data_IF_809994662732
#
_entry.id   IF_809994662732
#
_cell.length_a   1.000
_cell.length_b   1.000
_cell.length_c   1.000
_cell.angle_alpha   90.00
_cell.angle_beta   90.00
_cell.angle_gamma   90.00
#
_symmetry.space_group_name_H-M   'P 1'
#
loop_
_entity.id
_entity.type
_entity.pdbx_description
1 polymer ?
#
# COMPACT_ATOMS: atom_id res chain seq x y z
N UNK A 1 -51.11 15.23 18.13
CA UNK A 1 -50.85 16.38 17.50
C UNK A 1 -49.80 17.34 17.67
N UNK A 2 -48.68 16.99 17.93
CA UNK A 2 -47.79 18.21 18.79
C UNK A 2 -46.89 18.36 17.15
N UNK A 3 -46.79 19.90 16.64
CA UNK A 3 -45.97 20.04 15.89
C UNK A 3 -44.84 20.63 16.14
N UNK A 4 -43.61 19.47 15.45
CA UNK A 4 -42.40 20.12 15.51
C UNK A 4 -41.58 21.11 14.43
N UNK A 5 -41.19 22.19 15.44
CA UNK A 5 -40.60 23.30 14.70
C UNK A 5 -39.11 23.21 14.20
N UNK A 6 -39.16 23.48 13.04
CA UNK A 6 -37.66 22.94 12.23
C UNK A 6 -37.33 24.29 12.37
N UNK A 7 -35.58 24.28 12.73
CA UNK A 7 -34.64 25.88 13.13
C UNK A 7 -34.47 26.31 11.59
N UNK A 8 -34.71 27.50 11.37
CA UNK A 8 -34.12 28.62 10.22
C UNK A 8 -32.99 28.28 10.31
N UNK A 9 -31.95 28.05 8.88
CA UNK A 9 -31.02 28.67 8.76
C UNK A 9 -30.71 29.79 9.10
N UNK A 10 -29.47 30.26 8.85
CA UNK A 10 -28.61 31.80 9.11
C UNK A 10 -28.27 31.78 7.72
N UNK A 11 -28.72 32.68 6.45
CA UNK A 11 -28.59 33.18 5.89
C UNK A 11 -26.83 34.06 5.76
N UNK A 12 -26.09 33.15 4.31
CA UNK A 12 -24.58 33.86 4.01
C UNK A 12 -24.93 35.81 3.61
N UNK A 13 -24.76 36.13 4.58
CA UNK A 13 -24.14 37.89 4.31
C UNK A 13 -23.34 37.98 5.08
N UNK A 14 -22.04 37.86 5.30
CA UNK A 14 -20.72 38.52 6.25
C UNK A 14 -19.86 37.89 5.77
N UNK A 15 -19.12 37.47 4.93
CA UNK A 15 -17.56 37.11 4.12
C UNK A 15 -16.94 38.64 3.28
N UNK A 16 -17.42 39.51 2.98
CA UNK A 16 -16.80 40.14 2.03
C UNK A 16 -16.43 41.52 2.83
N UNK A 17 -15.26 41.66 4.02
CA UNK A 17 -15.32 43.12 4.69
C UNK A 17 -13.47 42.85 5.30
N UNK A 18 -12.57 41.64 4.98
CA UNK A 18 -11.27 41.56 5.08
C UNK A 18 -10.21 41.37 4.36
N UNK A 19 -10.33 42.05 2.84
CA UNK A 19 -9.27 42.36 2.07
C UNK A 19 -9.14 43.66 1.31
N UNK A 20 -8.61 44.41 2.23
CA UNK A 20 -7.55 45.51 1.80
C UNK A 20 -7.38 46.50 2.48
N UNK A 21 -5.91 46.07 2.73
CA UNK A 21 -4.66 46.70 3.16
C UNK A 21 -3.41 45.57 3.40
N UNK A 22 -2.98 46.17 1.94
CA UNK A 22 -1.38 46.30 2.26
C UNK A 22 -0.87 46.29 0.95
N UNK A 23 -0.66 47.44 0.35
CA UNK A 23 0.08 47.49 -1.36
C UNK A 23 0.96 48.52 -0.44
N UNK A 24 2.52 48.70 -0.68
CA UNK A 24 3.30 49.26 -0.50
C UNK A 24 4.45 48.63 -0.54
N UNK A 25 6.07 48.85 -1.29
CA UNK A 25 6.37 49.81 -1.81
C UNK A 25 7.63 49.13 -2.94
N UNK A 26 8.19 49.61 -3.90
CA UNK A 26 9.12 49.43 -4.99
C UNK A 26 10.75 49.21 -4.00
N UNK A 27 11.32 49.03 -4.58
CA UNK A 27 12.83 49.24 -5.62
C UNK A 27 13.43 48.38 -5.94
N UNK A 28 13.65 48.12 -7.25
CA UNK A 28 14.71 48.52 -8.01
C UNK A 28 15.98 48.06 -7.25
N UNK A 29 16.87 47.16 -8.32
CA UNK A 29 18.16 47.20 -8.26
C UNK A 29 18.64 46.44 -9.61
N UNK A 30 18.84 47.15 -10.61
CA UNK A 30 19.36 46.43 -11.78
C UNK A 30 20.97 46.20 -11.81
N UNK A 31 21.28 45.27 -12.54
CA UNK A 31 22.84 44.46 -12.25
C UNK A 31 23.00 43.84 -13.97
N UNK A 32 23.35 44.54 -14.70
CA UNK A 32 23.69 43.94 -15.74
C UNK A 32 25.74 43.37 -16.11
N UNK A 33 25.48 42.23 -16.66
CA UNK A 33 26.96 41.40 -16.97
C UNK A 33 26.97 40.48 -17.55
N UNK A 34 26.96 40.30 -18.42
CA UNK A 34 27.94 40.14 -19.83
C UNK A 34 29.00 39.47 -19.91
N UNK A 35 28.99 38.63 -21.02
CA UNK A 35 30.26 38.23 -21.90
C UNK A 35 30.43 36.40 -21.83
N UNK A 36 30.29 35.79 -22.47
CA UNK A 36 31.12 35.36 -23.70
C UNK A 36 31.97 34.12 -23.54
N UNK A 37 32.25 33.37 -24.27
CA UNK A 37 33.15 32.16 -24.40
C UNK A 37 34.24 32.82 -25.49
N UNK A 38 35.25 31.83 -25.99
CA UNK A 38 34.67 30.92 -26.63
C UNK A 38 36.00 29.61 -26.53
N UNK A 39 35.58 28.81 -27.77
CA UNK A 39 36.09 27.87 -27.94
C UNK A 39 38.28 28.04 -28.62
N UNK A 40 38.66 26.82 -28.67
CA UNK A 40 39.50 26.49 -29.58
C UNK A 40 40.29 25.23 -29.48
N UNK A 41 39.73 24.37 -29.95
CA UNK A 41 40.60 23.41 -30.90
C UNK A 41 42.09 22.77 -30.77
N UNK A 42 42.37 22.17 -31.03
CA UNK A 42 43.12 21.23 -31.97
C UNK A 42 44.41 20.24 -31.48
N UNK A 43 45.02 19.75 -32.38
CA UNK A 43 45.58 19.03 -31.90
C UNK A 43 47.44 18.72 -32.38
N UNK A 44 48.28 17.81 -31.83
CA UNK A 44 49.63 17.64 -32.38
C UNK A 44 50.02 16.55 -31.87
N UNK A 45 50.52 15.67 -33.43
CA UNK A 45 51.16 14.74 -33.56
C UNK A 45 52.77 14.76 -32.71
N UNK A 46 53.42 13.55 -32.34
CA UNK A 46 54.59 13.56 -32.20
C UNK A 46 55.09 11.86 -32.60
N UNK A 47 55.94 11.57 -33.60
CA UNK A 47 56.50 10.53 -33.90
C UNK A 47 57.57 10.16 -34.10
N UNK A 48 58.86 9.30 -33.54
CA UNK A 48 59.45 8.92 -32.65
C UNK A 48 59.76 7.18 -32.74
N UNK A 49 59.91 6.60 -33.07
CA UNK A 49 61.28 5.67 -34.72
C UNK A 49 62.49 4.63 -32.98
N UNK A 50 62.31 3.69 -33.18
CA UNK A 50 63.18 3.10 -33.89
C UNK A 50 63.98 1.74 -32.28
N UNK A 51 63.18 0.70 -33.00
CA UNK A 51 64.44 -0.05 -33.06
C UNK A 51 64.32 -1.93 -32.90
N UNK A 52 64.67 -2.73 -33.28
CA UNK A 52 64.53 -4.48 -33.77
C UNK A 52 65.95 -4.54 -33.71
N UNK A 53 66.39 -5.80 -33.64
CA UNK A 53 65.86 -7.28 -33.16
C UNK A 53 66.43 -7.91 -32.06
N UNK A 54 65.42 -9.07 -31.98
CA UNK A 54 65.68 -10.18 -31.49
C UNK A 54 65.42 -11.67 -31.55
N UNK A 55 64.98 -12.51 -32.56
CA UNK A 55 64.83 -13.37 -32.75
C UNK A 55 65.08 -14.68 -31.82
N UNK A 56 63.79 -15.64 -31.92
CA UNK A 56 64.01 -17.12 -31.72
C UNK A 56 63.15 -17.56 -30.81
N UNK A 57 62.20 -18.58 -31.55
CA UNK A 57 61.29 -19.42 -30.49
C UNK A 57 60.02 -20.08 -31.13
N UNK A 58 60.35 -20.56 -32.44
CA UNK A 58 58.62 -21.17 -32.93
C UNK A 58 58.61 -22.64 -31.57
N UNK A 59 56.76 -22.31 -31.26
CA UNK A 59 56.56 -23.38 -31.21
C UNK A 59 55.09 -23.36 -31.40
N UNK A 60 54.24 -23.84 -32.55
CA UNK A 60 53.36 -23.54 -33.39
C UNK A 60 52.77 -25.06 -32.42
N UNK A 61 51.88 -24.60 -31.47
CA UNK A 61 50.57 -25.86 -31.27
C UNK A 61 49.14 -24.92 -31.77
N UNK A 62 48.71 -25.01 -32.68
CA UNK A 62 47.43 -25.08 -33.03
C UNK A 62 46.38 -25.29 -32.70
N UNK A 63 46.53 -25.32 -31.17
CA UNK A 63 45.16 -26.12 -30.88
C UNK A 63 43.97 -25.37 -30.74
N UNK A 64 42.74 -25.96 -31.50
CA UNK A 64 41.42 -25.26 -31.65
C UNK A 64 40.73 -25.21 -30.33
N UNK A 65 40.34 -23.95 -30.31
CA UNK A 65 39.75 -23.42 -28.74
C UNK A 65 38.29 -24.63 -28.70
N UNK A 66 38.08 -25.44 -28.04
CA UNK A 66 36.84 -26.21 -27.71
C UNK A 66 35.85 -25.34 -26.86
N UNK A 67 34.62 -24.61 -27.28
CA UNK A 67 33.72 -23.96 -27.15
C UNK A 67 33.18 -25.09 -25.68
N UNK A 68 33.62 -24.40 -24.91
CA UNK A 68 33.30 -24.73 -23.82
C UNK A 68 31.35 -24.09 -23.81
N UNK A 69 30.55 -24.77 -23.29
CA UNK A 69 29.29 -24.76 -23.23
C UNK A 69 29.20 -23.74 -22.29
N UNK A 70 28.42 -22.14 -22.48
CA UNK A 70 28.39 -21.30 -21.54
C UNK A 70 26.96 -22.36 -20.74
N UNK A 71 26.98 -22.59 -19.62
CA UNK A 71 26.05 -23.24 -18.83
C UNK A 71 25.93 -21.30 -18.73
N UNK A 72 24.33 -20.71 -19.19
CA UNK A 72 23.87 -19.88 -18.10
C UNK A 72 23.40 -19.83 -17.17
N UNK A 73 23.98 -20.31 -15.84
CA UNK A 73 23.59 -20.73 -14.61
C UNK A 73 22.28 -19.40 -14.43
N UNK A 74 21.04 -19.83 -14.77
CA UNK A 74 20.26 -18.61 -14.30
C UNK A 74 20.07 -17.99 -12.67
N UNK A 75 20.66 -17.42 -12.33
CA UNK A 75 21.29 -17.08 -10.95
C UNK A 75 19.50 -17.06 -10.56
N UNK A 76 19.18 -17.68 -9.17
CA UNK A 76 17.55 -17.67 -8.74
C UNK A 76 17.71 -16.24 -8.87
N UNK A 77 16.60 -15.36 -9.42
CA UNK A 77 16.86 -13.81 -8.80
C UNK A 77 15.61 -14.71 -7.36
N UNK A 78 16.22 -14.14 -6.02
CA UNK A 78 15.61 -14.40 -5.23
C UNK A 78 15.13 -13.22 -4.76
N UNK A 79 14.08 -12.80 -5.29
CA UNK A 79 13.62 -11.90 -4.30
C UNK A 79 13.68 -12.01 -2.98
N UNK A 80 14.59 -11.11 -2.49
CA UNK A 80 14.32 -11.03 -1.08
C UNK A 80 13.47 -9.97 -0.78
N UNK A 81 12.49 -9.99 -0.22
CA UNK A 81 11.17 -9.02 0.52
C UNK A 81 12.79 -7.96 1.28
N UNK A 82 12.68 -6.53 0.52
CA UNK A 82 13.72 -5.86 1.13
C UNK A 82 13.53 -5.88 3.00
N UNK A 83 14.37 -5.77 3.53
CA UNK A 83 15.02 -5.07 5.11
C UNK A 83 13.50 -4.55 5.37
N UNK A 84 13.63 -3.51 4.26
CA UNK A 84 12.65 -2.30 4.57
C UNK A 84 10.68 -2.84 4.33
N UNK A 85 10.68 -3.99 3.46
CA UNK A 85 9.74 -4.21 3.38
C UNK A 85 9.14 -5.17 4.42
N UNK A 86 10.17 -6.34 4.98
CA UNK A 86 9.84 -6.85 6.19
C UNK A 86 9.23 -6.30 7.29
N UNK A 87 10.37 -4.86 7.63
CA UNK A 87 10.04 -4.24 8.44
C UNK A 87 8.11 -3.59 8.20
N UNK A 88 7.84 -3.03 7.69
CA UNK A 88 6.94 -2.73 7.03
C UNK A 88 5.54 -3.35 7.15
N UNK A 89 5.72 -4.83 6.89
CA UNK A 89 4.82 -5.65 7.57
C UNK A 89 4.92 -5.94 8.74
N UNK A 90 5.74 -6.08 9.37
CA UNK A 90 6.37 -6.18 10.73
C UNK A 90 5.52 -5.04 11.64
N UNK A 91 5.53 -3.95 11.19
CA UNK A 91 4.95 -2.80 11.75
C UNK A 91 3.65 -2.79 11.53
N UNK A 92 2.86 -2.96 10.18
CA UNK A 92 1.60 -3.32 10.06
C UNK A 92 0.78 -3.69 11.00
N UNK A 93 1.37 -5.39 11.38
CA UNK A 93 1.38 -6.86 11.85
C UNK A 93 0.84 -6.20 12.86
N UNK A 94 2.13 -5.25 13.62
CA UNK A 94 1.95 -4.75 14.66
C UNK A 94 0.78 -3.75 15.30
N UNK A 95 0.25 -2.93 14.29
CA UNK A 95 -0.18 -1.73 14.02
C UNK A 95 -1.66 -2.53 14.80
N UNK A 96 -1.94 -3.86 13.45
CA UNK A 96 -2.84 -4.73 13.15
C UNK A 96 -3.35 -5.01 15.06
N UNK A 97 -2.65 -5.52 15.58
CA UNK A 97 -2.50 -6.48 16.80
C UNK A 97 -2.75 -5.79 17.56
N UNK A 98 -2.67 -4.14 17.42
CA UNK A 98 -2.67 -3.17 18.94
C UNK A 98 -1.73 -3.28 19.36
N UNK A 99 -0.44 -4.01 18.95
CA UNK A 99 0.64 -3.35 19.74
C UNK A 99 1.60 -2.11 19.56
N UNK A 100 0.85 -1.11 18.03
CA UNK A 100 1.12 0.17 18.34
C UNK A 100 -0.32 1.00 18.60
N UNK A 101 -0.12 1.31 19.81
CA UNK A 101 -1.73 2.21 19.99
C UNK A 101 -1.76 3.05 19.77
N UNK A 102 -2.77 3.47 19.43
CA UNK A 102 -3.22 4.79 18.42
C UNK A 102 -2.84 6.02 19.56
N UNK A 103 -2.41 7.13 19.09
CA UNK A 103 -2.40 8.12 19.77
C UNK A 103 -0.82 8.15 20.29
N UNK A 104 -0.42 6.73 20.43
CA UNK A 104 0.98 6.92 21.21
C UNK A 104 2.25 7.51 19.91
N UNK A 105 3.23 7.90 20.05
CA UNK A 105 4.17 8.54 19.28
C UNK A 105 5.40 7.39 19.61
N UNK A 106 6.03 6.96 18.74
CA UNK A 106 7.19 5.70 18.67
C UNK A 106 8.11 6.28 17.52
N UNK A 107 9.93 6.46 18.06
CA UNK A 107 10.93 6.44 17.75
C UNK A 107 11.15 5.39 16.90
N UNK A 108 11.74 5.54 15.78
CA UNK A 108 12.30 4.77 14.69
C UNK A 108 13.50 4.09 15.53
N UNK A 109 14.78 4.92 16.81
CA UNK A 109 15.52 3.93 17.54
C UNK A 109 15.26 2.63 18.31
N UNK A 110 13.90 3.27 18.73
CA UNK A 110 12.87 2.33 20.02
C UNK A 110 12.35 0.94 18.99
N UNK A 111 11.72 1.47 18.29
CA UNK A 111 11.81 0.07 17.08
C UNK A 111 12.22 -0.57 16.73
N UNK A 112 13.51 -0.16 15.86
CA UNK A 112 14.60 -0.86 15.70
C UNK A 112 15.09 -1.39 16.92
N UNK A 113 15.64 -1.37 17.61
CA UNK A 113 16.08 -2.36 19.16
C UNK A 113 14.64 -2.98 19.00
N UNK A 114 13.58 -3.06 19.01
CA UNK A 114 12.26 -3.83 19.11
C UNK A 114 12.15 -4.94 17.71
N UNK A 115 12.66 -4.90 16.92
CA UNK A 115 12.83 -5.32 15.61
C UNK A 115 14.46 -5.96 15.23
N UNK A 116 15.06 -5.63 15.93
CA UNK A 116 16.56 -6.08 15.94
C UNK A 116 17.21 -5.80 14.64
N UNK A 117 16.53 -4.48 13.94
CA UNK A 117 17.34 -3.52 12.91
C UNK A 117 17.78 -1.98 13.09
N UNK A 118 18.73 -1.65 12.16
CA UNK A 118 19.01 -0.11 12.59
C UNK A 118 17.76 0.60 12.46
N UNK A 119 17.90 2.12 12.82
CA UNK A 119 16.86 2.79 12.92
C UNK A 119 16.40 3.21 11.44
N UNK A 120 17.59 3.58 10.24
CA UNK A 120 17.58 3.53 8.83
C UNK A 120 15.61 2.91 8.36
N UNK A 121 15.85 1.86 8.23
CA UNK A 121 14.63 0.86 7.13
C UNK A 121 13.73 1.33 8.27
N UNK A 122 13.39 1.23 9.92
CA UNK A 122 12.28 1.50 10.67
C UNK A 122 11.76 2.79 10.02
N UNK A 123 12.46 4.23 9.80
CA UNK A 123 12.13 5.33 9.34
C UNK A 123 11.41 5.43 7.78
N UNK A 124 12.01 4.97 6.90
CA UNK A 124 11.88 4.24 5.74
C UNK A 124 10.29 3.71 6.24
N UNK A 125 10.11 2.72 6.47
CA UNK A 125 8.93 2.23 6.76
C UNK A 125 7.88 2.81 7.71
N UNK A 126 7.97 3.41 8.48
CA UNK A 126 7.30 4.44 9.00
C UNK A 126 6.57 5.89 7.96
N UNK A 127 7.58 5.97 7.00
CA UNK A 127 7.59 7.30 6.11
C UNK A 127 6.27 6.78 5.47
N UNK A 128 6.82 5.37 4.68
CA UNK A 128 5.76 4.09 4.06
C UNK A 128 4.16 4.44 4.74
N UNK A 129 4.40 4.00 6.30
CA UNK A 129 3.02 3.83 6.59
C UNK A 129 2.48 5.53 6.80
N UNK A 130 3.55 6.39 7.22
CA UNK A 130 2.38 7.84 6.81
C UNK A 130 1.64 7.93 5.56
N UNK A 131 2.58 8.04 4.64
CA UNK A 131 1.74 7.72 3.21
C UNK A 131 0.58 7.10 3.60
N UNK A 132 0.59 6.17 3.77
CA UNK A 132 -1.07 5.06 4.08
C UNK A 132 -1.92 6.02 5.17
N UNK A 133 -1.65 7.01 5.84
CA UNK A 133 -1.93 7.52 6.90
C UNK A 133 -2.40 6.70 7.85
N UNK A 134 -1.32 5.43 8.30
CA UNK A 134 -1.39 4.54 9.43
C UNK A 134 -0.64 5.55 10.42
N UNK A 135 0.11 6.35 9.84
CA UNK A 135 0.80 7.19 11.17
C UNK A 135 1.20 8.61 11.19
N UNK A 136 1.48 9.61 11.96
CA UNK A 136 1.57 11.06 11.29
C UNK A 136 3.61 11.04 11.77
N UNK A 137 3.88 12.21 10.87
CA UNK A 137 5.53 12.67 11.79
C UNK A 137 5.18 13.59 12.86
N UNK A 138 6.10 13.60 13.36
CA UNK A 138 6.04 14.27 15.05
C UNK A 138 7.18 14.64 14.91
N UNK A 139 7.84 15.72 14.41
CA UNK A 139 9.05 16.71 14.52
C UNK A 139 9.90 16.41 15.49
N UNK A 140 11.28 15.98 15.26
CA UNK A 140 12.22 15.22 16.10
C UNK A 140 11.57 14.06 17.48
N UNK A 141 10.84 13.83 17.41
CA UNK A 141 10.25 12.96 18.22
C UNK A 141 9.70 11.43 17.48
N UNK A 142 9.30 11.49 16.61
CA UNK A 142 9.03 10.35 15.61
C UNK A 142 7.49 10.22 15.02
N UNK A 143 6.96 9.05 15.05
CA UNK A 143 5.76 9.19 14.49
C UNK A 143 4.77 8.54 15.12
N UNK A 144 3.69 9.62 15.13
CA UNK A 144 2.22 9.20 16.25
C UNK A 144 1.61 8.11 15.40
N UNK A 145 0.74 7.19 15.93
CA UNK A 145 0.08 6.63 15.49
C UNK A 145 -1.62 6.88 15.10
N UNK A 146 -2.52 7.45 14.28
CA UNK A 146 -3.27 8.09 14.06
C UNK A 146 -4.83 7.25 14.87
N UNK A 147 -5.12 8.14 15.28
CA UNK A 147 -6.50 7.80 15.98
C UNK A 147 -7.66 8.07 15.03
N UNK A 148 -7.75 7.08 14.89
CA UNK A 148 -9.20 6.78 14.21
C UNK A 148 -11.09 6.48 15.43
N UNK A 149 -11.49 7.15 14.71
CA UNK A 149 -13.03 7.20 15.54
C UNK A 149 -13.98 5.98 14.89
N UNK A 150 -15.26 5.40 15.58
CA UNK A 150 -16.34 5.08 14.40
C UNK A 150 -16.78 5.57 13.35
N UNK A 151 -16.84 6.58 13.50
CA UNK A 151 -17.36 7.58 12.54
C UNK A 151 -16.63 7.29 11.09
N UNK A 152 -15.52 7.42 11.14
CA UNK A 152 -14.43 7.60 10.20
C UNK A 152 -14.37 6.17 9.55
N UNK A 153 -14.48 4.74 10.45
CA UNK A 153 -14.63 3.27 9.35
C UNK A 153 -16.39 3.74 8.90
N UNK A 154 -17.12 4.20 9.89
CA UNK A 154 -18.29 3.96 8.72
C UNK A 154 -17.83 4.47 7.67
N UNK A 155 -17.78 5.72 7.20
CA UNK A 155 -17.69 6.10 6.00
C UNK A 155 -16.92 5.48 5.19
N UNK A 156 -15.43 4.86 5.70
CA UNK A 156 -14.43 3.82 5.04
C UNK A 156 -15.79 2.89 4.45
N UNK A 157 -16.41 2.14 5.34
CA UNK A 157 -17.29 0.98 4.89
C UNK A 157 -18.80 1.38 3.69
N UNK A 158 -18.82 2.58 4.11
CA UNK A 158 -19.55 3.29 2.77
C UNK A 158 -19.29 3.34 1.92
N UNK A 159 -18.17 4.10 1.59
CA UNK A 159 -17.03 3.98 0.39
C UNK A 159 -16.70 2.88 -0.52
N UNK A 160 -16.12 1.72 0.39
CA UNK A 160 -16.60 0.23 0.03
C UNK A 160 -17.46 -0.37 -0.15
N UNK A 161 -18.68 -0.53 0.08
CA UNK A 161 -19.89 -0.89 -0.19
C UNK A 161 -20.42 0.25 -1.59
N UNK A 162 -19.77 1.33 -1.73
CA UNK A 162 -20.16 2.16 -3.33
C UNK A 162 -19.22 1.40 -4.52
N UNK A 163 -18.45 0.89 -3.94
CA UNK A 163 -17.52 0.39 -4.86
C UNK A 163 -17.47 -1.08 -5.15
N UNK A 164 -17.50 -1.93 -3.97
CA UNK A 164 -17.65 -3.41 -4.07
C UNK A 164 -18.48 -4.14 -4.60
N UNK A 165 -19.80 -3.33 -3.88
CA UNK A 165 -21.46 -4.25 -4.46
C UNK A 165 -21.15 -3.94 -5.18
N UNK A 166 -21.72 -3.17 -6.31
CA UNK A 166 -21.64 -2.78 -8.04
C UNK A 166 -21.10 -3.69 -8.52
N UNK A 167 -19.41 -4.22 -8.44
CA UNK A 167 -18.50 -5.03 -9.31
C UNK A 167 -18.73 -6.69 -8.70
N UNK A 168 -19.08 -6.46 -7.24
CA UNK A 168 -19.19 -8.24 -7.13
C UNK A 168 -20.47 -8.53 -8.02
N UNK A 169 -21.41 -7.42 -7.71
CA UNK A 169 -22.64 -8.49 -8.66
C UNK A 169 -22.89 -8.34 -10.43
N UNK A 170 -21.90 -7.33 -10.78
CA UNK A 170 -21.43 -7.40 -11.82
C UNK A 170 -20.66 -8.80 -12.57
N UNK A 171 -19.83 -9.13 -11.57
CA UNK A 171 -18.87 -10.59 -11.47
C UNK A 171 -19.46 -11.38 -11.49
N UNK A 172 -20.73 -11.93 -10.97
CA UNK A 172 -21.56 -12.64 -10.11
C UNK A 172 -22.31 -13.16 -11.98
N UNK A 173 -22.26 -12.01 -12.64
CA UNK A 173 -23.38 -12.56 -14.00
C UNK A 173 -22.22 -12.52 -14.49
N UNK A 174 -20.98 -12.40 -14.63
CA UNK A 174 -19.97 -12.40 -16.07
C UNK A 174 -18.77 -13.25 -15.39
N UNK A 175 -18.54 -13.95 -14.94
CA UNK A 175 -17.67 -14.51 -14.28
C UNK A 175 -17.99 -16.46 -14.20
N UNK A 176 -17.28 -17.19 -15.02
CA UNK A 176 -17.79 -18.81 -14.92
C UNK A 176 -17.91 -18.97 -13.33
N UNK A 177 -18.49 -20.21 -12.58
CA UNK A 177 -18.42 -20.73 -11.69
C UNK A 177 -17.12 -21.08 -11.47
N UNK A 178 -16.40 -22.23 -12.78
CA UNK A 178 -15.34 -22.32 -12.20
C UNK A 178 -14.11 -21.32 -11.54
N UNK A 179 -13.92 -20.14 -11.78
CA UNK A 179 -13.19 -18.99 -11.16
C UNK A 179 -13.52 -19.09 -10.01
N UNK A 180 -15.06 -19.02 -9.56
CA UNK A 180 -15.08 -18.91 -8.12
C UNK A 180 -14.17 -20.11 -7.31
N UNK A 181 -13.89 -21.07 -7.64
CA UNK A 181 -13.62 -22.39 -6.90
C UNK A 181 -12.16 -22.28 -6.95
N UNK A 182 -11.62 -21.69 -7.50
CA UNK A 182 -10.01 -21.00 -7.26
C UNK A 182 -9.94 -19.96 -6.29
N UNK A 183 -11.18 -19.50 -6.13
CA UNK A 183 -10.83 -18.47 -4.90
C UNK A 183 -11.25 -19.22 -3.33
N UNK A 184 -11.13 -20.48 -3.43
CA UNK A 184 -11.98 -21.37 -2.03
C UNK A 184 -10.70 -21.63 -1.73
N UNK A 185 -9.29 -21.53 -1.66
CA UNK A 185 -8.33 -21.61 -0.58
C UNK A 185 -8.33 -20.33 0.05
N UNK A 186 -8.55 -19.34 -0.35
CA UNK A 186 -8.39 -17.68 0.26
C UNK A 186 -9.52 -18.01 1.22
N UNK A 187 -10.75 -17.88 1.14
CA UNK A 187 -11.74 -17.99 1.76
C UNK A 187 -11.51 -18.96 3.26
N UNK A 188 -11.24 -20.54 3.05
CA UNK A 188 -10.40 -21.15 3.95
C UNK A 188 -9.00 -20.44 4.13
N UNK A 189 -8.18 -19.97 4.19
CA UNK A 189 -7.46 -19.33 4.55
C UNK A 189 -7.37 -18.14 5.88
N UNK A 190 -8.84 -17.34 5.10
CA UNK A 190 -9.24 -16.64 6.41
C UNK A 190 -10.08 -17.30 7.70
N UNK A 191 -11.16 -18.35 7.04
CA UNK A 191 -11.19 -18.97 7.77
C UNK A 191 -10.01 -19.29 9.21
N UNK A 192 -9.16 -20.37 9.03
CA UNK A 192 -8.12 -20.64 9.29
C UNK A 192 -7.77 -19.03 10.49
N UNK A 193 -7.42 -18.55 9.42
CA UNK A 193 -7.03 -16.99 10.06
C UNK A 193 -7.75 -16.39 11.39
N UNK A 194 -8.96 -16.86 11.41
CA UNK A 194 -10.20 -16.25 12.15
C UNK A 194 -10.61 -17.17 13.32
N UNK A 195 -10.26 -18.62 13.18
CA UNK A 195 -9.74 -19.70 14.21
C UNK A 195 -8.81 -19.46 15.00
N UNK A 196 -7.58 -19.30 14.30
CA UNK A 196 -6.71 -18.90 15.33
C UNK A 196 -6.86 -17.84 16.28
N UNK A 197 -7.65 -16.43 16.15
CA UNK A 197 -7.66 -15.67 16.73
C UNK A 197 -6.70 -14.42 16.35
N UNK A 198 -6.10 -14.79 15.49
CA UNK A 198 -4.60 -13.90 15.29
C UNK A 198 -5.23 -12.57 14.46
N UNK A 199 -5.47 -11.22 14.56
CA UNK A 199 -6.26 -10.55 14.35
C UNK A 199 -5.13 -9.98 12.97
N UNK A 200 -3.54 -9.89 13.20
CA UNK A 200 -3.16 -9.54 11.96
C UNK A 200 -3.23 -10.45 10.69
N UNK A 201 -3.36 -11.78 11.29
CA UNK A 201 -3.38 -12.89 10.36
C UNK A 201 -4.74 -12.72 9.62
N UNK A 202 -5.70 -12.62 10.53
CA UNK A 202 -6.84 -12.35 10.09
C UNK A 202 -7.09 -11.40 8.38
N UNK A 203 -6.59 -10.53 8.70
CA UNK A 203 -6.47 -8.95 7.81
C UNK A 203 -6.09 -9.35 6.57
N UNK A 204 -4.86 -9.89 7.27
CA UNK A 204 -4.31 -9.94 6.26
C UNK A 204 -4.83 -11.01 4.73
N UNK A 205 -5.57 -12.09 5.42
CA UNK A 205 -6.14 -13.19 4.70
C UNK A 205 -7.36 -12.46 4.18
N UNK A 206 -7.83 -11.63 4.52
CA UNK A 206 -9.43 -11.20 4.72
C UNK A 206 -9.03 -10.30 3.22
N UNK A 207 -8.20 -9.33 3.58
CA UNK A 207 -7.41 -8.17 2.51
C UNK A 207 -6.95 -8.96 1.19
N UNK A 208 -6.31 -10.02 0.81
CA UNK A 208 -6.02 -11.17 0.35
C UNK A 208 -7.47 -11.91 -0.94
N UNK A 209 -8.59 -12.03 -0.18
CA UNK A 209 -9.90 -12.77 0.05
C UNK A 209 -10.27 -11.41 -1.47
N UNK A 210 -10.79 -10.49 -0.61
CA UNK A 210 -11.78 -9.20 -1.30
C UNK A 210 -10.35 -8.60 -2.82
N UNK A 211 -9.27 -8.92 -2.50
CA UNK A 211 -8.50 -8.08 -3.70
C UNK A 211 -8.51 -9.29 -4.59
N UNK A 212 -8.49 -10.50 -4.55
CA UNK A 212 -8.28 -11.90 -5.32
C UNK A 212 -10.32 -11.98 -6.33
N UNK A 213 -10.97 -11.23 -5.09
CA UNK A 213 -12.25 -11.33 -6.15
C UNK A 213 -12.43 -10.52 -7.14
N UNK A 214 -11.52 -9.02 -6.36
CA UNK A 214 -11.84 -7.83 -7.18
C UNK A 214 -11.02 -7.80 -8.61
N UNK A 215 -9.81 -8.33 -8.58
CA UNK A 215 -8.66 -8.72 -9.26
C UNK A 215 -9.45 -9.28 -10.81
N UNK A 216 -10.58 -9.64 -10.54
CA UNK A 216 -11.37 -10.80 -11.56
C UNK A 216 -12.48 -9.46 -12.44
N UNK A 217 -12.51 -8.04 -12.06
CA UNK A 217 -13.09 -7.26 -12.81
C UNK A 217 -11.87 -6.81 -13.91
N UNK A 218 -10.72 -7.13 -13.85
CA UNK A 218 -10.06 -6.83 -14.94
C UNK A 218 -9.30 -4.92 -14.77
N UNK A 219 -9.93 -4.71 -14.02
CA UNK A 219 -9.22 -3.23 -13.56
C UNK A 219 -9.07 -2.57 -12.20
N UNK A 220 -7.18 -2.58 -12.43
CA UNK A 220 -6.18 -2.66 -11.44
C UNK A 220 -6.51 -0.97 -10.84
N UNK A 221 -6.54 -0.41 -11.30
CA UNK A 221 -6.86 0.87 -10.40
C UNK A 221 -8.30 0.65 -9.74
N UNK A 222 -9.27 -0.22 -9.47
CA UNK A 222 -10.11 -0.17 -9.06
C UNK A 222 -9.73 -1.14 -7.53
N UNK A 223 -8.87 -2.09 -7.96
CA UNK A 223 -8.20 -2.94 -7.14
C UNK A 223 -7.30 -2.20 -6.32
N UNK A 224 -6.55 -1.47 -6.79
CA UNK A 224 -5.59 -0.57 -5.62
C UNK A 224 -6.06 0.48 -4.54
N UNK A 225 -7.57 0.85 -5.02
CA UNK A 225 -8.51 1.52 -4.50
C UNK A 225 -9.09 1.14 -3.34
N UNK A 226 -9.78 -0.02 -3.46
CA UNK A 226 -10.49 -0.82 -2.82
C UNK A 226 -9.49 -1.50 -1.60
N UNK A 227 -8.32 -2.34 -2.08
CA UNK A 227 -7.31 -2.47 -1.36
C UNK A 227 -6.59 -1.54 -0.30
N UNK A 228 -6.58 -0.12 -0.57
CA UNK A 228 -5.73 0.77 0.30
C UNK A 228 -7.45 1.23 1.18
N UNK A 229 -8.49 1.46 0.94
CA UNK A 229 -9.83 1.81 1.95
C UNK A 229 -9.94 0.75 2.34
N UNK A 230 -9.85 -0.99 2.05
CA UNK A 230 -9.74 -2.22 2.76
C UNK A 230 -8.53 -2.24 3.93
N UNK A 231 -7.51 -1.84 3.79
CA UNK A 231 -6.53 -1.31 4.74
C UNK A 231 -6.40 -0.58 5.53
N UNK A 232 -7.24 0.61 5.51
CA UNK A 232 -7.22 1.63 6.17
C UNK A 232 -8.43 1.49 7.23
N UNK A 233 -9.81 0.57 7.01
CA UNK A 233 -10.65 -0.16 7.70
C UNK A 233 -10.28 -1.24 8.83
N UNK A 234 -8.77 -1.59 8.84
CA UNK A 234 -8.68 -2.48 9.21
C UNK A 234 -7.59 -2.27 10.58
N UNK A 235 -6.92 -0.68 10.30
CA UNK A 235 -6.25 -0.23 11.74
C UNK A 235 -7.19 -0.02 12.54
N UNK A 236 -6.28 0.38 13.85
CA UNK A 236 -7.29 -0.08 15.53
C UNK A 236 -7.55 1.14 15.32
N UNK A 237 -8.81 1.44 16.20
CA UNK A 237 -9.57 2.43 16.54
C UNK A 237 -9.59 2.88 17.81
N UNK A 238 -9.22 4.34 18.43
CA UNK A 238 -9.49 4.58 19.63
C UNK A 238 -11.14 4.90 20.49
N UNK A 239 -11.00 4.13 21.35
CA UNK A 239 -12.19 4.13 21.90
C UNK A 239 -13.11 3.32 21.75
N UNK A 240 -13.25 2.23 20.09
CA UNK A 240 -13.54 1.52 20.05
C UNK A 240 -13.77 0.29 21.24
N UNK A 241 -15.19 -0.34 20.61
CA UNK A 241 -15.36 -1.72 21.36
C UNK A 241 -13.73 -2.06 21.55
N UNK A 242 -13.72 -2.98 22.73
CA UNK A 242 -12.54 -3.91 22.86
C UNK A 242 -12.27 -4.82 21.42
N UNK A 243 -11.50 -4.80 20.53
CA UNK A 243 -11.32 -5.20 19.31
C UNK A 243 -12.51 -6.68 19.19
N UNK A 244 -12.80 -6.45 17.95
CA UNK A 244 -13.68 -7.42 17.47
C UNK A 244 -13.03 -8.81 18.20
N UNK A 245 -14.33 -10.16 18.73
CA UNK A 245 -14.08 -11.05 19.47
C UNK A 245 -13.59 -12.09 18.04
N UNK A 246 -12.90 -13.20 18.36
CA UNK A 246 -12.17 -14.48 18.04
C UNK A 246 -13.61 -14.93 17.32
N UNK A 247 -15.11 -15.04 17.93
CA UNK A 247 -16.15 -15.27 17.10
C UNK A 247 -16.93 -14.40 16.13
N UNK A 248 -16.66 -13.08 16.24
CA UNK A 248 -16.58 -11.92 14.97
C UNK A 248 -16.07 -12.42 13.99
N UNK A 249 -14.99 -12.54 14.26
CA UNK A 249 -13.91 -13.02 12.92
C UNK A 249 -14.15 -14.20 12.11
N UNK A 250 -14.29 -15.24 12.79
CA UNK A 250 -14.95 -16.48 12.58
C UNK A 250 -16.77 -16.35 11.99
N UNK A 251 -17.25 -15.16 12.25
CA UNK A 251 -18.53 -15.12 11.70
C UNK A 251 -18.48 -14.46 10.16
N UNK A 252 -17.51 -13.51 10.51
CA UNK A 252 -17.07 -12.49 8.90
C UNK A 252 -16.22 -13.66 8.06
N UNK A 253 -15.70 -14.42 8.23
CA UNK A 253 -14.51 -15.60 7.82
C UNK A 253 -15.96 -16.69 6.88
N UNK A 254 -17.13 -16.74 7.63
CA UNK A 254 -18.02 -17.47 7.26
C UNK A 254 -18.53 -17.17 5.65
N UNK A 255 -18.84 -15.85 5.90
CA UNK A 255 -19.37 -14.88 4.50
C UNK A 255 -18.55 -15.72 3.42
N UNK A 256 -17.83 -15.21 3.86
CA UNK A 256 -16.27 -15.75 2.43
C UNK A 256 -17.15 -16.49 1.66
N UNK A 257 -16.93 -17.87 2.57
CA UNK A 257 -17.54 -19.36 2.04
C UNK A 257 -18.88 -19.04 1.68
N UNK A 258 -19.54 -18.30 2.20
CA UNK A 258 -21.27 -18.99 1.72
C UNK A 258 -21.62 -17.66 0.64
N UNK A 259 -20.79 -16.69 0.53
CA UNK A 259 -20.48 -16.28 -1.14
C UNK A 259 -19.98 -16.59 -1.73
N UNK A 260 -19.08 -17.66 -1.95
CA UNK A 260 -18.34 -18.45 -3.24
C UNK A 260 -19.32 -19.40 -3.92
N UNK A 261 -19.78 -19.98 -2.25
CA UNK A 261 -21.21 -20.88 -2.97
C UNK A 261 -22.06 -20.02 -3.87
N UNK A 262 -22.73 -18.97 -2.77
CA UNK A 262 -23.79 -18.60 -3.96
C UNK A 262 -23.27 -17.87 -5.70
N UNK A 263 -21.79 -17.64 -5.02
CA UNK A 263 -21.54 -17.18 -6.87
C UNK A 263 -21.35 -18.26 -7.32
N UNK A 264 -20.96 -19.24 -7.34
CA UNK A 264 -20.63 -20.59 -8.17
C UNK A 264 -22.03 -21.47 -7.98
N UNK A 265 -23.00 -20.71 -7.42
CA UNK A 265 -24.54 -21.57 -7.69
C UNK A 265 -25.19 -20.46 -8.60
N UNK A 266 -24.50 -19.37 -8.80
CA UNK A 266 -25.35 -18.13 -10.04
C UNK A 266 -26.66 -17.51 -9.22
N UNK A 267 -26.57 -17.80 -7.92
CA UNK A 267 -27.55 -17.20 -6.75
C UNK A 267 -27.61 -15.36 -6.25
N UNK A 268 -28.10 -14.44 -7.69
CA UNK A 268 -27.42 -13.59 -7.33
C UNK A 268 -28.52 -12.74 -6.16
N UNK A 269 -29.77 -13.31 -6.01
CA UNK A 269 -30.22 -12.67 -4.88
C UNK A 269 -29.78 -13.14 -3.66
N UNK A 270 -28.87 -14.16 -3.40
CA UNK A 270 -28.17 -14.52 -2.08
C UNK A 270 -26.36 -13.67 -2.11
N UNK A 271 -26.61 -13.45 -3.07
CA UNK A 271 -25.18 -12.56 -3.63
C UNK A 271 -25.48 -11.63 -3.19
N UNK A 272 -26.31 -11.22 -3.53
CA UNK A 272 -26.71 -9.68 -3.33
C UNK A 272 -26.92 -9.12 -2.17
N UNK A 273 -27.99 -10.13 -1.07
CA UNK A 273 -28.12 -10.20 0.32
C UNK A 273 -26.82 -10.06 0.76
N UNK A 274 -25.47 -11.32 0.66
CA UNK A 274 -24.47 -11.28 1.65
C UNK A 274 -23.94 -10.51 1.06
N UNK A 275 -23.43 -9.98 0.26
CA UNK A 275 -22.81 -8.39 0.15
C UNK A 275 -22.73 -7.47 0.45
N UNK A 276 -24.81 -7.72 0.80
CA UNK A 276 -25.18 -6.26 1.44
C UNK A 276 -25.11 -6.52 2.94
N UNK A 277 -25.07 -7.05 3.30
CA UNK A 277 -25.18 -7.39 5.17
C UNK A 277 -23.78 -7.48 5.19
N UNK A 278 -22.52 -7.83 4.73
CA UNK A 278 -21.13 -7.96 4.79
C UNK A 278 -20.73 -6.60 5.23
N UNK A 279 -21.18 -5.49 4.23
CA UNK A 279 -20.65 -3.96 4.50
C UNK A 279 -21.63 -3.30 5.50
N UNK A 280 -22.90 -3.99 5.81
CA UNK A 280 -23.65 -3.38 6.84
C UNK A 280 -22.66 -3.45 8.44
N UNK A 281 -22.61 -4.82 8.32
CA UNK A 281 -21.95 -4.88 9.51
C UNK A 281 -20.08 -5.17 9.99
N UNK A 282 -19.96 -4.51 9.00
CA UNK A 282 -18.54 -3.48 9.07
C UNK A 282 -18.35 -2.03 9.72
N UNK A 283 -19.95 -1.20 9.93
CA UNK A 283 -19.97 0.11 9.86
C UNK A 283 -20.11 0.05 11.88
#
# INVERSE_FOLDING_TARGET
MRSVRVPSQPQAADVERTRRADSGDARTGTGAGTAAGPAATGPVAGAGVGAEPGARGEHTHSETPIPRPRVEVARPVVQRASVRGQILDALRTALVAGELAPGEVYSAPVLGERFGVSATPVREAMQQLALEGAVEVVPNRGFRVVERGTRELAELAEIRALIEVPVMLRLARTVPAACWAELRPLAEATARAASSGCRATYAESDRAFHRAVLTLAGNEQLVRIADDLHRRAQWPLVGGPVSRGRADLVADAAEHSALLDALSAGDLQVVQSLVREHFAGAS
#
